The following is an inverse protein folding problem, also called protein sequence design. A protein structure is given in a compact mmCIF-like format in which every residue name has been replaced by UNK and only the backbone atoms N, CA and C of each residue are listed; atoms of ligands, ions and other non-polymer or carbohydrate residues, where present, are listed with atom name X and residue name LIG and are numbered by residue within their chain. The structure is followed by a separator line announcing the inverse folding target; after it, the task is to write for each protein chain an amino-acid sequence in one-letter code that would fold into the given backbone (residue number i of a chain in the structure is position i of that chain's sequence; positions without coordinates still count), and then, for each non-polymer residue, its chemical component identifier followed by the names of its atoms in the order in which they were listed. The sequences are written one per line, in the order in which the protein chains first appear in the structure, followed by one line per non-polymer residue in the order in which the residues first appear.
data_IF_820686210914
#
_entry.id   IF_820686210914
#
_cell.length_a   1.000
_cell.length_b   1.000
_cell.length_c   1.000
_cell.angle_alpha   90.00
_cell.angle_beta   90.00
_cell.angle_gamma   90.00
#
_symmetry.space_group_name_H-M   'P 1'
#
loop_
_entity.id
_entity.type
_entity.pdbx_description
1 polymer ?
#
# COMPACT_ATOMS: atom_id res chain seq x y z
N UNK A 1 7.90 8.91 5.29
CA UNK A 1 6.61 8.84 4.30
C UNK A 1 6.93 9.84 2.86
N UNK A 2 6.91 10.95 3.64
CA UNK A 2 6.85 12.26 3.00
C UNK A 2 7.81 12.03 1.35
N UNK A 3 8.15 11.57 1.21
CA UNK A 3 9.63 11.18 0.13
C UNK A 3 9.22 9.79 -0.40
N UNK A 4 8.03 8.70 -0.33
CA UNK A 4 7.27 8.40 -1.10
C UNK A 4 5.91 9.05 -2.01
N UNK A 5 6.08 8.28 -3.57
CA UNK A 5 4.94 8.89 -4.27
C UNK A 5 3.87 7.89 -4.07
N UNK A 6 4.11 6.67 -3.95
CA UNK A 6 2.57 5.99 -3.92
C UNK A 6 2.54 4.14 -2.73
N UNK A 7 2.02 4.12 -2.27
CA UNK A 7 1.84 3.26 -1.40
C UNK A 7 0.55 2.00 -1.90
N UNK A 8 1.00 0.61 -1.87
CA UNK A 8 -0.01 -0.09 -1.98
C UNK A 8 0.45 -0.91 -0.30
N UNK A 9 -1.07 -1.32 0.31
CA UNK A 9 -1.11 -1.64 1.47
C UNK A 9 -2.34 -2.90 0.77
N UNK A 10 -1.93 -4.20 1.17
CA UNK A 10 -2.95 -5.63 1.12
C UNK A 10 -3.65 -5.06 1.64
N UNK A 11 -5.02 -5.77 1.01
CA UNK A 11 -6.10 -5.15 1.57
C UNK A 11 -7.14 -6.32 2.16
N UNK A 12 -6.36 -6.96 3.34
CA UNK A 12 -6.73 -8.00 4.17
C UNK A 12 -8.34 -7.45 4.46
N UNK A 13 -8.77 -6.71 4.75
CA UNK A 13 -10.45 -5.66 5.43
C UNK A 13 -9.56 -4.24 4.85
N UNK A 14 -10.68 -3.65 4.52
CA UNK A 14 -11.10 -1.99 5.00
C UNK A 14 -10.20 -1.73 6.24
N UNK A 15 -10.31 -1.89 6.61
CA UNK A 15 -10.11 -1.44 8.58
C UNK A 15 -8.44 -1.22 8.22
N UNK A 16 -7.54 -2.48 7.76
CA UNK A 16 -6.41 -2.76 7.71
C UNK A 16 -5.49 -1.43 7.06
N UNK A 17 -5.87 -0.79 5.86
CA UNK A 17 -5.29 -0.01 5.19
C UNK A 17 -6.04 1.19 5.77
N UNK A 18 -7.03 1.52 6.36
CA UNK A 18 -7.80 2.72 6.81
C UNK A 18 -6.44 3.03 8.14
N UNK A 19 -6.77 1.63 9.46
CA UNK A 19 -5.76 2.31 10.18
C UNK A 19 -4.63 2.16 10.12
N UNK A 20 -3.78 1.59 9.54
CA UNK A 20 -2.64 1.62 9.07
C UNK A 20 -2.15 2.94 8.46
N UNK A 21 -3.12 3.47 7.57
CA UNK A 21 -3.06 4.99 7.22
C UNK A 21 -3.10 6.05 8.81
N UNK A 22 -3.64 5.80 9.45
CA UNK A 22 -4.09 6.77 10.66
C UNK A 22 -3.11 6.47 11.73
N UNK A 23 -2.73 5.59 11.82
CA UNK A 23 -1.32 5.21 12.78
C UNK A 23 0.20 5.92 11.90
N UNK A 24 0.20 5.74 10.62
CA UNK A 24 2.07 6.12 10.09
C UNK A 24 1.28 7.66 10.02
N UNK A 25 0.16 8.41 9.83
CA UNK A 25 -0.17 9.75 9.89
C UNK A 25 -0.19 10.35 11.32
N UNK A 26 0.13 9.15 12.29
CA UNK A 26 0.59 9.79 13.79
C UNK A 26 -0.86 10.35 13.81
N UNK A 27 -2.29 9.67 14.02
CA UNK A 27 -3.44 10.74 14.11
C UNK A 27 -3.65 11.83 13.75
N UNK A 28 -3.06 12.34 12.88
CA UNK A 28 -3.27 13.89 12.01
C UNK A 28 -4.13 13.60 10.82
N UNK A 29 -5.15 14.28 11.23
CA UNK A 29 -6.29 13.98 10.00
C UNK A 29 -5.86 14.16 8.33
N UNK A 30 -4.88 15.94 8.33
CA UNK A 30 -4.71 15.81 7.41
C UNK A 30 -3.84 15.39 6.36
N UNK A 31 -3.19 14.62 7.05
CA UNK A 31 -2.39 13.49 6.97
C UNK A 31 -2.44 12.56 6.50
N UNK A 32 -3.48 12.28 7.21
CA UNK A 32 -4.20 10.55 6.84
C UNK A 32 -4.90 10.34 5.40
N UNK A 33 -5.82 11.77 5.31
CA UNK A 33 -6.02 12.07 3.83
C UNK A 33 -4.98 12.29 2.62
N UNK A 34 -4.22 12.74 3.10
CA UNK A 34 -3.11 12.91 1.61
C UNK A 34 -2.43 11.31 1.90
N UNK A 35 -2.13 10.68 2.32
CA UNK A 35 -1.91 8.99 2.46
C UNK A 35 -3.04 8.73 1.50
N UNK A 36 -3.92 8.48 2.09
CA UNK A 36 -5.30 7.91 1.85
C UNK A 36 -4.64 8.30 -0.19
N UNK A 37 -4.80 9.70 -0.44
CA UNK A 37 -4.84 9.67 -2.10
C UNK A 37 -3.66 9.08 -2.51
N UNK A 38 -3.01 8.59 -2.35
CA UNK A 38 -1.56 7.58 -2.72
C UNK A 38 -1.68 6.52 -2.87
N UNK A 39 -2.20 5.99 -1.57
CA UNK A 39 -2.73 4.54 -1.18
C UNK A 39 -3.55 3.90 -2.76
N UNK A 40 -3.03 2.30 -2.68
CA UNK A 40 -4.05 1.86 -3.79
C UNK A 40 -4.50 2.20 -4.38
N UNK A 41 -4.21 3.48 -5.32
CA UNK A 41 -4.92 4.21 -6.62
C UNK A 41 -5.13 3.37 -7.45
N UNK A 42 -5.08 2.30 -7.72
CA UNK A 42 -5.78 1.69 -9.03
C UNK A 42 -6.31 0.06 -7.90
N UNK A 43 -6.88 0.20 -7.14
CA UNK A 43 -7.57 -0.52 -6.28
C UNK A 43 -6.99 -2.08 -5.60
N UNK A 44 -7.47 -2.51 -4.69
CA UNK A 44 -6.65 -3.17 -3.81
C UNK A 44 -7.32 -4.61 -3.76
N UNK A 45 -7.39 -5.75 -2.64
CA UNK A 45 -7.75 -6.97 -2.14
C UNK A 45 -8.91 -6.95 -2.15
N UNK A 46 -9.72 -6.01 -1.79
CA UNK A 46 -11.02 -6.52 -1.70
C UNK A 46 -11.57 -6.29 -3.19
N UNK A 47 -11.16 -5.33 -3.69
CA UNK A 47 -12.32 -5.63 -5.26
C UNK A 47 -11.68 -6.37 -6.23
N UNK A 48 -9.83 -6.96 -6.05
CA UNK A 48 -9.31 -7.72 -7.06
C UNK A 48 -9.40 -9.10 -6.37
N UNK A 49 -9.16 -9.20 -5.11
CA UNK A 49 -8.95 -10.74 -4.49
C UNK A 49 -8.00 -10.92 -4.19
N UNK A 50 -7.75 -11.75 -3.08
CA UNK A 50 -6.69 -11.86 -2.16
C UNK A 50 -6.23 -13.76 -2.31
N UNK A 51 -5.56 -13.94 -3.47
CA UNK A 51 -5.05 -15.42 -3.28
C UNK A 51 -3.67 -15.50 -2.56
N UNK A 52 -3.79 -16.50 -1.33
CA UNK A 52 -2.25 -16.18 -0.28
C UNK A 52 -1.51 -16.68 -1.08
N UNK A 53 -0.35 -16.16 -0.44
CA UNK A 53 1.14 -16.28 -1.47
C UNK A 53 1.35 -15.99 -2.10
N UNK A 54 0.09 -15.17 -3.52
CA UNK A 54 0.52 -14.68 -4.62
C UNK A 54 0.33 -13.00 -4.29
N UNK A 55 -0.69 -12.99 -3.39
CA UNK A 55 -1.03 -11.19 -3.12
C UNK A 55 0.43 -10.27 -3.05
N UNK A 56 1.70 -10.87 -2.10
CA UNK A 56 2.62 -9.85 -1.89
C UNK A 56 3.56 -9.71 -3.38
N UNK A 57 3.87 -10.43 -4.25
CA UNK A 57 4.43 -10.23 -5.49
C UNK A 57 3.12 -9.18 -6.31
N UNK A 58 1.46 -9.91 -6.11
CA UNK A 58 0.37 -8.88 -7.17
C UNK A 58 0.58 -7.27 -6.76
N UNK A 59 0.54 -6.73 -5.05
CA UNK A 59 0.59 -5.66 -4.99
C UNK A 59 2.31 -5.07 -5.49
N UNK A 60 2.88 -5.47 -5.12
CA UNK A 60 4.52 -4.88 -5.55
C UNK A 60 4.59 -4.93 -6.86
N UNK A 61 3.95 -6.01 -7.67
CA UNK A 61 3.68 -5.58 -9.20
C UNK A 61 2.66 -4.11 -9.70
N UNK A 62 1.89 -4.11 -8.92
CA UNK A 62 0.48 -3.07 -8.90
C UNK A 62 1.64 -2.09 -8.72
N UNK A 63 2.52 -1.51 -7.83
CA UNK A 63 3.24 -0.02 -7.45
C UNK A 63 3.75 -0.15 -8.29
N UNK A 64 4.78 -1.10 -8.69
CA UNK A 64 5.83 -0.65 -9.98
C UNK A 64 5.40 -0.62 -11.01
N UNK A 65 4.23 -1.25 -11.79
CA UNK A 65 3.73 -0.27 -13.06
C UNK A 65 2.97 0.94 -13.11
N UNK A 66 2.50 1.09 -11.82
CA UNK A 66 1.99 2.40 -11.53
C UNK A 66 2.89 3.56 -11.72
N UNK A 67 3.72 3.29 -10.53
CA UNK A 67 5.37 4.35 -10.73
C UNK A 67 5.68 4.46 -11.82
N UNK A 68 5.99 3.13 -13.15
CA UNK A 68 6.20 3.48 -14.32
C UNK A 68 5.58 4.34 -15.37
N UNK A 69 4.34 4.25 -15.11
CA UNK A 69 3.28 4.95 -15.16
C UNK A 69 2.92 6.14 -15.23
N UNK A 70 3.88 6.63 -14.30
CA UNK A 70 3.67 8.22 -13.45
C UNK A 70 5.31 8.92 -13.98
N UNK A 71 5.93 7.91 -14.80
CA UNK A 71 7.36 8.34 -15.44
C UNK A 71 8.24 7.82 -14.31
N UNK A 72 8.33 7.15 -12.73
CA UNK A 72 9.16 6.59 -12.44
C UNK A 72 8.68 6.82 -10.78
N UNK A 73 9.79 6.64 -10.02
CA UNK A 73 9.71 7.35 -8.06
C UNK A 73 9.57 6.46 -7.53
N UNK A 74 9.93 6.29 -6.34
CA UNK A 74 9.71 5.44 -4.85
C UNK A 74 8.03 5.09 -4.43
N UNK A 75 8.17 3.89 -4.32
CA UNK A 75 7.32 3.56 -3.80
C UNK A 75 7.40 2.26 -2.51
N UNK A 76 6.25 2.49 -1.73
CA UNK A 76 5.86 1.10 -0.83
C UNK A 76 4.95 0.15 -0.55
N UNK A 77 5.79 -1.13 -0.78
CA UNK A 77 3.94 -1.86 -0.83
C UNK A 77 4.50 -2.58 0.72
N UNK A 78 3.15 -2.87 1.45
CA UNK A 78 3.06 -3.44 2.65
C UNK A 78 1.85 -4.61 2.86
N UNK A 79 2.03 -5.97 3.34
CA UNK A 79 1.54 -6.86 3.54
C UNK A 79 1.27 -7.08 4.69
N UNK A 80 -0.15 -7.40 5.38
CA UNK A 80 -0.33 -8.75 6.47
C UNK A 80 -0.13 -10.07 6.67
N UNK A 81 0.63 -10.67 7.12
CA UNK A 81 0.50 -11.99 7.49
C UNK A 81 -0.56 -12.84 8.44
N UNK A 82 -0.91 -13.53 8.30
CA UNK A 82 -1.73 -14.90 9.07
C UNK A 82 -0.73 -14.63 11.02
N UNK A 83 -1.05 -14.94 11.44
CA UNK A 83 -0.61 -14.84 13.19
C UNK A 83 0.38 -13.75 13.42
N UNK A 84 -0.19 -12.81 12.78
CA UNK A 84 0.18 -11.44 13.54
C UNK A 84 1.55 -10.87 12.98
N UNK A 85 2.21 -11.33 11.56
CA UNK A 85 3.11 -11.00 10.96
C UNK A 85 2.74 -9.88 9.84
N UNK A 86 4.00 -9.43 9.51
CA UNK A 86 3.52 -7.91 8.38
C UNK A 86 4.92 -8.09 7.71
N UNK A 87 5.48 -7.92 6.66
CA UNK A 87 6.48 -7.26 5.80
C UNK A 87 6.13 -6.27 4.99
N UNK A 88 6.91 -5.12 4.87
CA UNK A 88 6.95 -3.76 3.79
C UNK A 88 8.35 -4.35 2.86
N UNK A 89 8.15 -3.66 2.07
CA UNK A 89 9.43 -3.49 0.97
C UNK A 89 9.41 -1.79 0.48
N UNK A 90 10.25 -1.56 -0.13
CA UNK A 90 10.63 0.18 -0.50
C UNK A 90 11.10 -0.24 -1.72
N UNK A 91 10.88 -0.24 -2.96
CA UNK A 91 11.39 0.15 -4.42
C UNK A 91 11.77 1.22 -4.87
N UNK A 92 12.32 1.37 -6.06
CA UNK A 92 12.52 2.81 -6.62
C UNK A 92 12.22 2.13 -8.13
N UNK A 93 11.77 2.88 -9.00
CA UNK A 93 11.35 2.70 -10.52
C UNK A 93 11.80 4.01 -11.32
#
# INVERSE_FOLDING_TARGET
IENIDLIEINEAFAAVTLVSLKILAGMDENKWERLQEKTNVNGGAIAIGHPVGASGARITMTLMYELRRRGGGTGVAAICGGLGQGEALVLKV
#
